data_IF_997572924658
#
_entry.id   IF_997572924658
#
_cell.length_a   1.000
_cell.length_b   1.000
_cell.length_c   1.000
_cell.angle_alpha   90.00
_cell.angle_beta   90.00
_cell.angle_gamma   90.00
#
_symmetry.space_group_name_H-M   'P 1'
#
loop_
_entity.id
_entity.type
_entity.pdbx_description
1 polymer ?
#
# COMPACT_ATOMS: atom_id res chain seq x y z
N UNK A 1 7.40 -39.34 -33.29
CA UNK A 1 8.26 -37.74 -32.53
C UNK A 1 7.60 -37.09 -32.31
N UNK A 2 7.33 -36.57 -31.08
CA UNK A 2 6.53 -35.52 -30.40
C UNK A 2 7.64 -34.46 -29.68
N UNK A 3 7.93 -33.08 -30.18
CA UNK A 3 8.77 -32.21 -29.63
C UNK A 3 7.83 -31.52 -28.61
N UNK A 4 8.16 -31.65 -27.02
CA UNK A 4 7.37 -30.42 -26.18
C UNK A 4 8.51 -29.63 -26.36
N UNK A 5 7.89 -28.89 -26.82
CA UNK A 5 8.60 -27.49 -26.66
C UNK A 5 8.13 -26.57 -25.10
N UNK A 6 9.02 -27.01 -24.04
CA UNK A 6 9.37 -26.56 -22.63
C UNK A 6 9.44 -25.05 -22.44
N UNK A 7 8.22 -24.17 -22.82
CA UNK A 7 8.47 -22.63 -22.43
C UNK A 7 8.64 -22.44 -20.95
N UNK A 8 9.83 -22.02 -20.74
CA UNK A 8 10.32 -21.37 -19.49
C UNK A 8 9.92 -20.39 -19.53
N UNK A 9 8.96 -20.39 -18.45
CA UNK A 9 8.66 -18.74 -18.27
C UNK A 9 9.81 -17.85 -17.05
N UNK A 10 10.49 -17.45 -17.43
CA UNK A 10 10.90 -16.26 -16.86
C UNK A 10 10.85 -15.00 -16.18
N UNK A 11 9.48 -15.43 -15.27
CA UNK A 11 8.88 -14.67 -14.42
C UNK A 11 9.85 -13.77 -14.23
N UNK A 12 9.91 -12.79 -15.00
CA UNK A 12 10.76 -11.33 -14.86
C UNK A 12 10.96 -10.90 -13.56
N UNK A 13 12.10 -10.32 -12.77
CA UNK A 13 12.29 -9.80 -11.79
C UNK A 13 11.75 -8.51 -11.88
N UNK A 14 11.16 -7.85 -13.53
CA UNK A 14 10.87 -6.94 -13.81
C UNK A 14 9.57 -6.51 -13.25
N UNK A 15 8.59 -7.30 -12.45
CA UNK A 15 7.05 -7.07 -12.30
C UNK A 15 7.46 -6.31 -10.84
N UNK A 16 8.53 -6.59 -10.34
CA UNK A 16 8.53 -5.80 -8.72
C UNK A 16 9.52 -4.65 -8.74
N UNK A 17 9.44 -4.17 -9.59
CA UNK A 17 10.11 -2.91 -10.31
C UNK A 17 9.36 -1.72 -10.24
N UNK A 18 7.85 -2.17 -10.95
CA UNK A 18 7.13 -0.91 -11.13
C UNK A 18 6.01 -0.97 -9.80
N UNK A 19 6.11 -1.86 -8.85
CA UNK A 19 5.62 -1.43 -6.99
C UNK A 19 6.16 -0.47 -6.37
N UNK A 20 7.24 -0.40 -6.25
CA UNK A 20 8.21 0.31 -5.70
C UNK A 20 8.97 1.31 -5.89
N UNK A 21 8.51 2.72 -5.23
CA UNK A 21 9.35 3.71 -5.66
C UNK A 21 10.22 4.45 -5.15
N UNK A 22 11.44 4.76 -5.20
CA UNK A 22 12.55 5.20 -4.83
C UNK A 22 12.38 6.64 -3.94
N UNK A 23 12.50 6.65 -2.83
CA UNK A 23 12.29 7.90 -2.32
C UNK A 23 13.54 9.00 -1.72
N UNK A 24 14.36 7.82 -1.87
CA UNK A 24 15.71 8.24 -1.26
C UNK A 24 16.87 7.71 -1.60
N UNK A 25 18.08 8.02 -2.33
CA UNK A 25 19.54 7.87 -2.81
C UNK A 25 20.22 8.18 -2.29
N UNK A 26 21.27 8.07 -1.65
CA UNK A 26 22.47 8.85 -1.49
C UNK A 26 23.52 8.55 -0.26
N UNK A 27 25.06 8.87 -0.12
CA UNK A 27 25.92 8.66 0.88
C UNK A 27 25.31 9.48 1.86
N UNK A 28 25.38 9.12 3.47
CA UNK A 28 25.08 9.52 4.07
C UNK A 28 26.05 9.01 5.41
N UNK A 29 27.10 10.11 6.28
CA UNK A 29 27.66 9.53 7.13
C UNK A 29 28.58 8.28 6.99
N UNK A 30 29.09 8.20 5.66
CA UNK A 30 29.73 7.04 4.69
C UNK A 30 29.41 5.70 4.45
N UNK A 31 28.09 5.67 4.74
CA UNK A 31 27.38 5.06 3.72
C UNK A 31 26.28 5.27 3.08
N UNK A 32 25.95 4.30 1.86
CA UNK A 32 25.34 4.24 0.76
C UNK A 32 23.78 4.42 1.30
N UNK A 33 22.86 4.77 1.05
CA UNK A 33 21.50 4.54 2.03
C UNK A 33 20.51 5.01 0.19
N UNK A 34 19.80 3.74 0.31
CA UNK A 34 18.72 3.28 -0.47
C UNK A 34 17.35 3.17 -0.32
N UNK A 35 16.05 3.93 -0.15
CA UNK A 35 15.12 4.06 0.43
C UNK A 35 14.07 4.18 -0.72
N UNK A 36 13.23 3.09 -0.62
CA UNK A 36 11.89 2.77 -1.27
C UNK A 36 10.37 2.49 -0.70
N UNK A 37 9.92 2.81 -1.00
CA UNK A 37 8.02 2.48 -0.75
C UNK A 37 7.07 1.62 -1.44
N UNK A 38 6.46 1.02 -1.34
CA UNK A 38 5.38 0.03 -1.65
C UNK A 38 4.31 0.71 -1.22
N UNK A 39 3.11 0.89 -1.71
CA UNK A 39 2.92 1.30 -3.42
C UNK A 39 3.67 2.28 -3.79
N UNK A 40 4.23 2.18 -5.21
CA UNK A 40 4.48 3.47 -5.63
C UNK A 40 4.20 4.43 -5.33
N UNK A 41 3.08 5.01 -5.04
CA UNK A 41 2.12 6.40 -4.62
C UNK A 41 1.22 5.60 -3.24
N UNK A 42 2.21 6.04 -2.40
CA UNK A 42 1.45 5.65 -0.86
C UNK A 42 0.33 6.63 -0.49
N UNK A 43 -0.58 5.32 -0.31
CA UNK A 43 -2.08 5.58 -0.35
C UNK A 43 -2.25 5.51 1.51
N UNK A 44 -3.16 5.88 2.10
CA UNK A 44 -3.92 5.63 3.57
C UNK A 44 -3.86 4.29 3.42
N UNK A 45 -3.15 3.55 4.43
CA UNK A 45 -3.37 2.22 4.57
C UNK A 45 -2.27 1.60 4.71
N UNK A 46 -1.43 0.20 4.79
CA UNK A 46 -0.25 -0.17 5.28
C UNK A 46 0.94 0.23 3.90
N UNK A 47 1.82 1.48 4.50
CA UNK A 47 3.28 1.14 3.44
C UNK A 47 4.03 0.57 3.99
N UNK A 48 4.92 -0.03 2.81
CA UNK A 48 6.00 -0.78 3.11
C UNK A 48 7.29 -0.11 2.99
N UNK A 49 8.25 0.22 3.36
CA UNK A 49 9.47 0.60 3.68
C UNK A 49 11.09 -0.40 3.28
N UNK A 50 11.31 -0.39 2.31
CA UNK A 50 13.06 -0.88 2.00
C UNK A 50 13.44 -0.12 1.94
N UNK A 51 15.12 -0.21 3.21
CA UNK A 51 16.12 0.55 3.16
C UNK A 51 17.08 -0.02 3.27
N UNK A 52 17.57 0.08 1.79
CA UNK A 52 19.30 -0.57 1.02
C UNK A 52 20.37 0.22 2.18
N UNK A 53 21.21 -0.46 2.91
CA UNK A 53 22.56 0.06 3.83
C UNK A 53 23.73 -0.89 2.95
N UNK A 54 24.20 0.16 2.27
CA UNK A 54 26.17 -0.14 1.79
C UNK A 54 27.28 0.11 2.14
N UNK A 55 28.59 -0.68 1.80
CA UNK A 55 29.15 1.05 2.25
C UNK A 55 29.75 1.42 0.82
N UNK A 56 29.97 2.85 0.93
CA UNK A 56 30.02 3.03 -0.62
C UNK A 56 31.42 3.15 -1.71
N UNK A 57 32.72 2.39 -0.35
CA UNK A 57 33.75 2.04 -1.18
C UNK A 57 33.45 0.98 -1.98
N UNK A 58 32.43 -0.11 -2.18
CA UNK A 58 33.26 -1.55 -2.32
C UNK A 58 31.48 -2.40 -2.47
N UNK A 59 30.08 -0.82 -2.03
CA UNK A 59 29.00 -1.59 -1.95
C UNK A 59 28.73 -2.67 -1.05
N UNK A 60 29.67 -3.18 -0.46
CA UNK A 60 29.59 -4.35 0.97
C UNK A 60 28.32 -4.14 1.40
N UNK A 61 27.46 -4.80 1.97
CA UNK A 61 26.26 -4.58 2.80
C UNK A 61 26.18 -4.33 4.38
N UNK A 62 25.51 -3.54 4.48
CA UNK A 62 25.43 -3.24 6.12
C UNK A 62 24.69 -4.30 6.74
N UNK A 63 24.51 -4.92 7.62
CA UNK A 63 23.72 -5.96 7.65
C UNK A 63 23.75 -6.20 9.60
N UNK A 64 24.48 -5.33 9.94
CA UNK A 64 24.24 -4.81 11.92
C UNK A 64 23.95 -4.19 12.26
N UNK A 65 23.28 -3.50 11.83
CA UNK A 65 22.00 -2.10 11.91
C UNK A 65 21.45 -2.39 12.75
N UNK A 66 21.04 -1.27 13.52
CA UNK A 66 19.54 -1.33 14.18
C UNK A 66 18.96 0.06 13.30
N UNK A 67 17.72 -0.16 12.53
CA UNK A 67 16.84 0.60 11.28
C UNK A 67 15.59 0.96 11.89
N UNK A 68 15.12 2.13 12.77
CA UNK A 68 14.02 2.48 13.58
C UNK A 68 13.39 3.51 12.12
N UNK A 69 12.40 3.64 12.01
CA UNK A 69 11.42 4.06 11.13
C UNK A 69 10.42 4.74 11.91
N UNK A 70 9.94 6.46 11.77
CA UNK A 70 8.88 6.76 12.67
C UNK A 70 8.61 7.82 11.22
N UNK A 71 7.12 7.87 11.08
CA UNK A 71 6.56 8.39 10.57
C UNK A 71 5.97 9.75 11.22
N UNK A 72 5.79 10.87 10.94
CA UNK A 72 5.11 12.11 11.52
C UNK A 72 4.20 13.26 10.70
N UNK A 73 3.64 14.19 11.44
CA UNK A 73 3.71 15.62 10.21
C UNK A 73 4.19 15.94 10.96
N UNK A 74 4.03 17.63 10.46
CA UNK A 74 4.64 18.72 11.18
C UNK A 74 5.16 19.23 12.52
N UNK A 75 3.89 18.33 13.16
CA UNK A 75 3.54 18.73 14.82
C UNK A 75 3.67 17.70 15.46
N UNK A 76 3.79 16.07 15.15
CA UNK A 76 3.96 14.93 15.58
C UNK A 76 4.78 14.14 14.90
N UNK A 77 5.45 12.94 15.82
CA UNK A 77 5.62 11.92 15.74
C UNK A 77 4.30 10.66 15.78
N UNK A 78 3.51 9.96 15.02
CA UNK A 78 2.50 9.53 14.95
C UNK A 78 2.99 7.68 15.65
N UNK A 79 3.44 7.49 14.34
CA UNK A 79 3.61 6.03 13.98
C UNK A 79 5.83 5.53 14.04
N UNK A 80 5.46 4.82 14.74
CA UNK A 80 7.27 3.87 14.99
C UNK A 80 7.13 2.91 14.49
N UNK A 81 8.58 2.41 14.18
CA UNK A 81 8.32 0.94 13.61
C UNK A 81 10.09 0.66 13.73
N UNK A 82 10.56 -0.98 14.54
CA UNK A 82 11.76 -1.06 13.95
C UNK A 82 11.42 -2.01 12.46
N UNK A 83 12.65 -1.46 11.51
CA UNK A 83 12.89 -2.64 10.34
C UNK A 83 13.72 -3.22 10.29
N UNK A 84 13.03 -4.56 10.28
CA UNK A 84 13.65 -6.11 10.19
C UNK A 84 14.50 -6.33 9.13
N UNK A 85 15.87 -7.01 9.45
CA UNK A 85 17.04 -7.27 8.48
C UNK A 85 15.83 -8.35 7.46
N UNK A 86 16.28 -8.33 6.29
CA UNK A 86 15.63 -9.18 5.40
C UNK A 86 17.07 -10.41 5.29
N UNK A 87 16.53 -11.48 5.62
CA UNK A 87 17.79 -12.63 5.47
C UNK A 87 17.86 -13.25 3.99
N UNK A 88 17.46 -12.90 3.11
CA UNK A 88 17.43 -13.04 1.70
C UNK A 88 18.11 -12.58 1.12
N UNK A 89 18.65 -10.98 2.12
CA UNK A 89 19.27 -9.87 1.42
C UNK A 89 19.83 -8.77 1.90
N UNK A 90 21.01 -9.73 2.49
CA UNK A 90 21.93 -8.63 3.19
C UNK A 90 21.78 -7.33 2.83
N UNK A 91 21.94 -6.51 4.26
CA UNK A 91 21.58 -5.25 4.57
C UNK A 91 20.42 -4.29 3.57
N UNK A 92 19.63 -5.56 3.44
CA UNK A 92 18.00 -4.68 3.02
C UNK A 92 17.66 -4.72 4.71
N UNK A 93 16.61 -3.77 5.23
CA UNK A 93 15.70 -3.68 5.99
C UNK A 93 14.49 -3.40 5.97
N UNK A 94 13.31 -4.22 6.14
CA UNK A 94 12.21 -3.79 5.45
C UNK A 94 11.06 -3.39 6.89
N UNK A 95 10.56 -2.25 6.58
CA UNK A 95 9.66 -2.15 8.01
C UNK A 95 7.81 -1.64 7.43
N UNK A 96 6.99 -1.82 7.86
CA UNK A 96 5.60 -1.41 7.33
C UNK A 96 5.15 -0.56 8.40
N UNK A 97 4.67 0.28 8.12
CA UNK A 97 3.60 1.55 9.25
C UNK A 97 1.94 1.46 8.67
N UNK A 98 1.05 1.72 9.20
CA UNK A 98 -0.35 1.97 8.95
C UNK A 98 -0.49 3.12 9.26
N UNK A 99 -0.97 4.07 8.02
CA UNK A 99 -1.40 5.07 7.88
C UNK A 99 -2.91 5.31 8.14
N UNK A 100 -3.25 6.62 8.75
CA UNK A 100 -5.10 6.47 8.94
C UNK A 100 -5.73 7.76 7.97
N UNK A 101 -4.94 8.38 7.58
CA UNK A 101 -5.19 9.95 6.60
C UNK A 101 -3.92 10.32 5.76
N UNK A 102 -4.50 11.15 4.50
CA UNK A 102 -3.75 11.48 4.05
C UNK A 102 -3.49 12.52 4.41
N UNK A 103 -2.19 13.13 3.42
CA UNK A 103 -1.62 14.60 3.58
C UNK A 103 -0.65 13.91 3.59
N UNK A 104 0.70 15.56 4.02
CA UNK A 104 2.35 15.78 3.80
C UNK A 104 3.23 14.71 5.36
N UNK A 105 3.84 13.73 4.86
CA UNK A 105 4.25 13.55 6.14
C UNK A 105 5.85 13.95 6.20
N UNK A 106 6.30 13.53 7.39
CA UNK A 106 7.36 12.93 6.98
C UNK A 106 8.31 11.46 8.04
N UNK A 107 9.04 10.90 6.91
CA UNK A 107 9.41 9.67 7.36
C UNK A 107 11.28 9.77 8.00
N UNK A 108 10.98 9.82 9.13
CA UNK A 108 12.46 10.01 10.09
C UNK A 108 12.78 8.30 9.71
N UNK A 109 14.19 8.26 9.08
CA UNK A 109 15.35 7.01 9.12
C UNK A 109 16.10 7.30 10.30
N UNK A 110 15.84 6.41 11.48
CA UNK A 110 17.00 6.49 12.36
C UNK A 110 18.08 4.99 12.39
N UNK A 111 19.10 5.32 11.30
CA UNK A 111 20.15 3.84 11.67
C UNK A 111 21.16 4.29 12.60
N UNK A 112 20.92 3.31 13.83
CA UNK A 112 22.13 3.17 14.80
C UNK A 112 22.80 1.38 13.92
N UNK A 113 24.55 1.67 13.52
CA UNK A 113 25.18 0.80 13.69
C UNK A 113 25.45 -0.07 15.18
N UNK A 114 26.28 -0.96 14.97
CA UNK A 114 26.82 -1.81 16.11
C UNK A 114 28.56 -0.87 16.43
N UNK A 115 29.06 -0.23 15.63
CA UNK A 115 29.92 0.26 16.10
C UNK A 115 29.42 1.53 16.84
N UNK A 116 28.67 2.04 17.11
CA UNK A 116 27.83 3.33 17.62
C UNK A 116 27.62 4.59 16.98
N UNK A 117 27.99 4.30 15.35
CA UNK A 117 27.74 5.48 14.37
C UNK A 117 26.07 5.71 14.28
N UNK A 118 25.45 6.80 14.69
CA UNK A 118 23.95 6.84 14.70
C UNK A 118 24.31 8.43 12.94
N UNK A 119 23.09 7.60 12.00
CA UNK A 119 22.24 8.36 11.04
C UNK A 119 20.91 8.57 11.15
N UNK A 120 20.17 9.87 10.81
CA UNK A 120 18.97 10.38 10.88
C UNK A 120 18.76 10.78 9.62
N UNK A 121 17.70 10.53 8.75
CA UNK A 121 17.38 10.73 7.69
C UNK A 121 15.84 11.67 7.89
N UNK A 122 15.74 12.61 6.98
CA UNK A 122 14.02 12.99 6.89
C UNK A 122 14.16 12.96 5.53
N UNK A 123 12.60 12.39 5.51
CA UNK A 123 12.18 12.09 4.20
C UNK A 123 10.60 12.78 3.92
N UNK A 124 10.74 13.48 2.59
CA UNK A 124 9.33 14.67 2.95
C UNK A 124 8.38 13.38 1.85
N UNK A 125 6.76 12.83 2.49
CA UNK A 125 6.51 11.90 1.93
C UNK A 125 4.70 12.29 1.80
N UNK A 126 4.16 12.31 0.47
CA UNK A 126 3.28 12.75 0.66
C UNK A 126 2.18 11.13 0.66
N UNK A 127 0.96 10.94 1.01
CA UNK A 127 0.22 10.11 1.50
C UNK A 127 -0.72 10.66 0.67
N UNK A 128 -1.37 10.01 -0.57
CA UNK A 128 -2.83 10.06 -0.66
C UNK A 128 -3.80 9.02 -0.29
N UNK A 129 -5.07 10.11 -0.18
CA UNK A 129 -6.11 9.07 -0.30
C UNK A 129 -6.75 8.19 -0.72
N UNK A 130 -6.77 6.79 0.38
CA UNK A 130 -7.39 5.57 -0.43
C UNK A 130 -8.59 5.90 -1.52
N UNK A 131 -8.49 5.19 -2.70
CA UNK A 131 -9.74 5.90 -3.55
C UNK A 131 -11.13 4.92 -2.80
N UNK A 132 -10.73 4.22 -1.66
CA UNK A 132 -12.05 3.29 -1.47
C UNK A 132 -13.29 4.29 -1.01
N UNK A 133 -12.93 5.08 -0.93
CA UNK A 133 -14.37 6.72 -0.89
C UNK A 133 -15.20 5.62 -2.34
N UNK A 134 -15.22 4.68 -3.01
CA UNK A 134 -16.24 3.79 -3.67
C UNK A 134 -16.95 2.50 -2.83
N UNK A 135 -16.75 3.14 -1.44
CA UNK A 135 -17.56 2.56 -0.52
C UNK A 135 -19.18 3.27 -0.58
N UNK A 136 -18.64 4.65 -0.71
CA UNK A 136 -19.77 5.31 -0.47
C UNK A 136 -21.14 5.70 -2.01
N UNK A 137 -19.75 4.88 -2.91
CA UNK A 137 -20.62 4.72 -4.58
C UNK A 137 -21.00 3.46 -4.63
N UNK A 138 -20.64 2.56 -4.25
CA UNK A 138 -21.13 1.04 -4.02
C UNK A 138 -22.54 1.10 -3.22
N UNK A 139 -22.39 1.67 -2.08
CA UNK A 139 -23.78 1.96 -1.04
C UNK A 139 -24.61 2.61 -1.65
N UNK A 140 -24.65 4.28 -2.61
CA UNK A 140 -25.45 4.03 -2.90
C UNK A 140 -26.23 4.00 -4.49
N UNK A 141 -25.41 3.54 -5.54
CA UNK A 141 -25.93 2.09 -5.97
C UNK A 141 -26.60 1.20 -5.77
N UNK A 142 -26.31 0.24 -4.30
CA UNK A 142 -27.12 -0.66 -3.58
C UNK A 142 -28.46 -0.25 -3.32
N UNK A 143 -28.06 1.24 -2.81
CA UNK A 143 -29.69 1.99 -2.78
C UNK A 143 -30.72 2.38 -3.46
N UNK A 144 -29.90 2.30 -5.07
CA UNK A 144 -30.72 2.73 -6.01
C UNK A 144 -31.62 1.48 -6.43
N UNK A 145 -30.99 0.12 -6.14
CA UNK A 145 -31.62 -0.67 -6.85
C UNK A 145 -32.03 -1.20 -6.60
N UNK A 146 -32.51 -1.25 -4.67
CA UNK A 146 -32.84 -1.72 -3.64
C UNK A 146 -34.25 -0.81 -3.65
N UNK A 147 -34.46 0.36 -3.95
CA UNK A 147 -35.21 0.98 -4.31
C UNK A 147 -35.89 0.96 -5.58
N UNK A 148 -35.82 0.50 -6.56
CA UNK A 148 -36.13 -0.02 -8.03
C UNK A 148 -36.57 -1.48 -7.67
N UNK A 149 -36.36 -2.17 -7.38
CA UNK A 149 -36.94 -3.42 -6.42
C UNK A 149 -38.37 -3.21 -5.89
N UNK A 150 -38.27 -2.69 -4.65
CA UNK A 150 -39.05 -2.07 -4.11
C UNK A 150 -40.41 -1.50 -4.76
N UNK A 151 -39.55 -0.45 -5.80
CA UNK A 151 -40.78 0.39 -6.52
C UNK A 151 -41.75 -0.91 -7.76
N UNK A 152 -41.39 -1.57 -8.32
CA UNK A 152 -41.93 -2.75 -8.90
C UNK A 152 -42.61 -3.93 -8.07
N UNK A 153 -42.00 -4.01 -6.89
CA UNK A 153 -43.08 -4.99 -6.38
C UNK A 153 -44.30 -4.31 -5.62
N UNK A 154 -44.29 -2.79 -5.36
CA UNK A 154 -45.37 -2.42 -5.06
C UNK A 154 -45.86 -2.26 -6.31
N UNK A 155 -45.46 -1.73 -7.31
CA UNK A 155 -46.30 -1.54 -8.51
C UNK A 155 -47.24 -2.63 -9.03
N UNK A 156 -46.70 -3.99 -9.04
CA UNK A 156 -47.09 -5.54 -9.29
C UNK A 156 -48.25 -6.28 -8.06
N UNK A 157 -47.70 -5.10 -6.76
CA UNK A 157 -49.05 -5.39 -5.73
C UNK A 157 -50.06 -4.22 -5.81
N UNK A 158 -49.77 -3.43 -6.48
CA UNK A 158 -51.26 -2.44 -7.11
C UNK A 158 -51.67 -3.00 -7.88
N UNK A 159 -51.47 -3.48 -8.69
CA UNK A 159 -52.15 -3.81 -10.07
C UNK A 159 -52.96 -5.22 -10.10
N UNK A 160 -52.42 -6.30 -8.93
CA UNK A 160 -52.69 -7.66 -8.92
C UNK A 160 -54.02 -6.94 -7.70
N UNK A 161 -54.30 -6.08 -7.34
CA UNK A 161 -55.52 -5.93 -6.78
C UNK A 161 -56.81 -5.33 -7.47
N UNK A 162 -56.63 -5.37 -8.77
CA UNK A 162 -58.03 -5.02 -9.48
C UNK A 162 -58.64 -6.40 -9.73
N UNK A 163 -59.56 -6.68 -8.69
CA UNK A 163 -60.77 -7.64 -9.23
C UNK A 163 -61.40 -7.70 -10.58
N UNK A 164 -60.82 -8.49 -11.47
CA UNK A 164 -61.65 -8.83 -12.45
C UNK A 164 -63.25 -9.19 -12.31
N UNK A 165 -64.38 -8.51 -12.23
CA UNK A 165 -65.11 -8.51 -11.98
C UNK A 165 -66.06 -9.28 -13.38
N UNK A 166 -65.50 -10.14 -13.58
CA UNK A 166 -66.52 -11.01 -14.63
C UNK A 166 -67.91 -11.32 -14.02
N UNK A 167 -68.91 -10.33 -14.58
CA UNK A 167 -69.72 -10.78 -14.31
C UNK A 167 -70.78 -11.86 -14.89
N UNK A 168 -70.76 -13.04 -14.47
CA UNK A 168 -71.56 -13.92 -14.60
C UNK A 168 -73.58 -13.30 -15.06
N UNK A 169 -73.52 -13.74 -16.72
CA UNK A 169 -74.87 -13.02 -17.09
C UNK A 169 -75.47 -14.20 -17.91
N UNK A 170 -76.29 -15.09 -16.85
CA UNK A 170 -77.07 -16.46 -17.55
C UNK A 170 -77.99 -15.62 -18.91
#
# INVERSE_FOLDING_TARGET
MIFILLSDSTVSAQERSDLEKVIFSGDVDGKTVLISVTPTTPLVGTIFFSIDLSQPANNSPISDATVKLILGTSDEYIFESFALSNPQKPGNYIANLTVDHAGEWTAYVKIEESNGNKTELEIPLTIEGSPLTAGLTGTILWAIIFCVIVSIGFYIWRNAKTPSDISQKS
#
